data_IF_950042929553
#
_entry.id   IF_950042929553
#
_cell.length_a   1.000
_cell.length_b   1.000
_cell.length_c   1.000
_cell.angle_alpha   90.00
_cell.angle_beta   90.00
_cell.angle_gamma   90.00
#
_symmetry.space_group_name_H-M   'P 1'
#
loop_
_entity.id
_entity.type
_entity.pdbx_description
1 polymer ?
#
# COMPACT_ATOMS: atom_id res chain seq x y z
N UNK A 1 28.16 40.88 37.44
CA UNK A 1 27.63 39.88 37.05
C UNK A 1 27.53 39.82 35.20
N UNK A 2 27.74 39.17 34.57
CA UNK A 2 28.07 39.46 33.06
C UNK A 2 27.13 38.30 32.27
N UNK A 3 26.04 38.69 32.29
CA UNK A 3 25.19 38.53 30.98
C UNK A 3 25.09 37.63 29.52
N UNK A 4 26.26 37.96 29.73
CA UNK A 4 27.20 37.06 28.21
C UNK A 4 26.93 35.17 28.81
N UNK A 5 26.90 34.92 29.79
CA UNK A 5 27.34 33.30 30.08
C UNK A 5 25.52 33.03 30.22
N UNK A 6 24.52 33.88 30.43
CA UNK A 6 23.68 32.91 30.36
C UNK A 6 22.56 32.21 28.37
N UNK A 7 23.43 33.43 28.02
CA UNK A 7 23.10 33.11 26.12
C UNK A 7 23.43 31.66 25.68
N UNK A 8 24.53 31.33 26.00
CA UNK A 8 25.19 30.41 26.03
C UNK A 8 24.74 29.12 26.32
N UNK A 9 24.08 28.72 27.59
CA UNK A 9 23.51 27.88 28.27
C UNK A 9 21.80 27.40 27.68
N UNK A 10 20.92 28.06 27.12
CA UNK A 10 19.93 28.02 26.68
C UNK A 10 19.81 27.36 25.09
N UNK A 11 20.51 28.17 24.72
CA UNK A 11 21.03 27.39 22.84
C UNK A 11 21.26 25.70 22.97
N UNK A 12 21.69 25.38 23.81
CA UNK A 12 22.10 23.97 24.21
C UNK A 12 20.72 22.99 24.35
N UNK A 13 19.43 22.88 24.69
CA UNK A 13 18.61 22.29 25.28
C UNK A 13 17.52 22.30 24.43
N UNK A 14 17.50 22.92 23.24
CA UNK A 14 16.27 22.56 21.92
C UNK A 14 16.67 22.26 21.09
N UNK A 15 17.53 21.05 21.06
CA UNK A 15 18.16 20.53 19.97
C UNK A 15 17.60 19.03 20.05
N UNK A 16 17.07 18.46 20.54
CA UNK A 16 16.98 16.93 20.90
C UNK A 16 15.50 16.92 21.32
N UNK A 17 14.45 16.47 19.93
CA UNK A 17 13.53 15.69 20.18
C UNK A 17 12.50 16.50 18.19
N UNK A 18 13.32 15.84 17.64
CA UNK A 18 12.39 15.17 16.20
C UNK A 18 13.01 14.24 15.37
N UNK A 19 12.92 13.00 16.17
CA UNK A 19 13.57 11.94 15.70
C UNK A 19 11.81 11.25 15.19
N UNK A 20 11.28 11.41 14.33
CA UNK A 20 10.10 11.34 13.76
C UNK A 20 10.25 9.36 13.22
N UNK A 21 10.04 8.89 14.26
CA UNK A 21 9.49 7.71 14.37
C UNK A 21 9.18 7.04 13.04
N UNK A 22 9.64 6.22 12.42
CA UNK A 22 8.86 5.91 10.87
C UNK A 22 7.39 5.35 11.72
N UNK A 23 6.18 5.44 11.57
CA UNK A 23 4.99 4.75 11.98
C UNK A 23 5.00 3.16 11.83
N UNK A 24 5.11 2.29 12.41
CA UNK A 24 5.55 0.58 12.41
C UNK A 24 4.55 0.22 11.02
N UNK A 25 5.13 -0.39 10.00
CA UNK A 25 4.85 -1.26 9.00
C UNK A 25 3.64 -1.84 9.62
N UNK A 26 2.78 -1.84 9.18
CA UNK A 26 1.12 -2.24 9.83
C UNK A 26 1.64 -3.61 10.02
N UNK A 27 1.48 -4.82 10.72
CA UNK A 27 1.80 -6.16 10.51
C UNK A 27 0.66 -6.66 10.39
N UNK A 28 0.87 -7.77 9.55
CA UNK A 28 -0.82 -8.57 8.72
C UNK A 28 -0.46 -9.66 10.05
N UNK A 29 -1.47 -10.09 11.13
CA UNK A 29 -1.30 -11.35 12.11
C UNK A 29 -1.07 -12.48 11.02
N UNK A 30 -0.03 -13.40 12.13
CA UNK A 30 -0.17 -14.56 11.07
C UNK A 30 0.95 -14.75 9.06
N UNK A 31 1.14 -13.44 9.03
CA UNK A 31 1.78 -13.54 7.99
C UNK A 31 3.44 -13.33 8.08
N UNK A 32 4.08 -13.94 6.90
CA UNK A 32 5.69 -13.39 6.79
C UNK A 32 5.67 -12.79 5.67
N UNK A 33 6.24 -11.64 5.69
CA UNK A 33 6.99 -11.14 4.13
C UNK A 33 7.61 -11.78 3.17
N UNK A 34 8.47 -12.71 4.55
CA UNK A 34 9.74 -13.46 3.16
C UNK A 34 9.12 -14.58 2.26
N UNK A 35 8.29 -15.31 3.07
CA UNK A 35 6.98 -16.25 2.46
C UNK A 35 6.05 -15.39 1.17
N UNK A 36 5.86 -14.32 1.96
CA UNK A 36 4.49 -13.72 0.92
C UNK A 36 5.61 -13.21 -0.40
N UNK A 37 6.41 -12.98 -0.66
CA UNK A 37 7.09 -12.79 -1.53
C UNK A 37 6.79 -14.01 -2.53
N UNK A 38 7.11 -15.12 -2.32
CA UNK A 38 7.31 -16.75 -2.72
C UNK A 38 6.15 -16.99 -3.24
N UNK A 39 4.67 -16.81 -2.22
CA UNK A 39 3.16 -16.68 -2.66
C UNK A 39 3.30 -15.55 -4.02
N UNK A 40 3.39 -14.22 -4.02
CA UNK A 40 3.16 -13.82 -5.06
C UNK A 40 3.92 -14.37 -6.41
N UNK A 41 5.16 -14.53 -6.36
CA UNK A 41 5.81 -15.11 -7.29
C UNK A 41 5.17 -16.30 -7.98
N UNK A 42 5.02 -17.39 -6.91
CA UNK A 42 4.03 -18.39 -7.31
C UNK A 42 2.77 -18.43 -8.00
N UNK A 43 2.07 -17.53 -7.66
CA UNK A 43 0.04 -16.94 -7.47
C UNK A 43 0.36 -16.20 -8.89
N UNK A 44 1.54 -15.69 -9.92
CA UNK A 44 1.41 -14.74 -10.55
C UNK A 44 1.01 -13.55 -11.13
N UNK A 45 1.09 -13.52 -9.70
CA UNK A 45 0.64 -11.58 -9.52
C UNK A 45 1.42 -10.69 -10.43
N UNK A 46 2.66 -11.19 -10.86
CA UNK A 46 3.28 -10.65 -11.52
C UNK A 46 3.15 -10.11 -13.35
N UNK A 47 2.11 -10.98 -13.56
CA UNK A 47 1.46 -10.92 -14.86
C UNK A 47 0.59 -9.75 -14.95
N UNK A 48 0.09 -9.58 -13.79
CA UNK A 48 -0.62 -8.08 -14.07
C UNK A 48 0.31 -6.89 -13.59
N UNK A 49 0.60 -7.28 -12.52
CA UNK A 49 1.18 -5.74 -11.69
C UNK A 49 3.00 -5.42 -11.47
N UNK A 50 3.31 -4.31 -11.69
CA UNK A 50 4.31 -4.44 -10.86
C UNK A 50 4.73 -4.43 -9.74
N UNK A 51 5.80 -4.78 -9.15
CA UNK A 51 5.96 -5.37 -7.78
C UNK A 51 7.61 -5.17 -7.40
N UNK A 52 7.42 -4.79 -6.53
CA UNK A 52 9.00 -4.15 -6.10
C UNK A 52 9.33 -5.26 -5.45
N UNK A 53 10.52 -6.12 -5.67
CA UNK A 53 11.36 -7.21 -5.18
C UNK A 53 10.78 -8.25 -6.01
N UNK A 54 9.84 -8.71 -6.92
CA UNK A 54 9.27 -9.98 -7.35
C UNK A 54 9.80 -10.06 -9.21
N UNK A 55 11.20 -10.60 -9.17
CA UNK A 55 11.49 -11.31 -10.44
C UNK A 55 10.20 -11.13 -11.53
N UNK A 56 10.27 -10.57 -12.54
CA UNK A 56 9.21 -10.31 -13.58
C UNK A 56 7.97 -9.78 -13.59
N UNK A 57 8.14 -9.28 -12.49
CA UNK A 57 6.97 -8.44 -11.89
C UNK A 57 6.85 -6.69 -11.97
N UNK A 58 6.88 -6.69 -13.68
CA UNK A 58 6.97 -5.80 -14.92
C UNK A 58 5.69 -4.98 -15.47
N UNK A 59 4.23 -6.22 -15.20
CA UNK A 59 2.99 -5.73 -15.76
C UNK A 59 2.55 -4.84 -15.38
N UNK A 60 1.58 -3.86 -16.41
CA UNK A 60 0.58 -2.55 -16.17
C UNK A 60 -0.37 -2.68 -16.50
N UNK A 61 -1.09 -4.60 -16.48
CA UNK A 61 -2.46 -4.76 -16.52
C UNK A 61 -2.95 -4.10 -15.46
N UNK A 62 -2.85 -4.66 -14.50
CA UNK A 62 -3.14 -3.81 -13.14
C UNK A 62 -2.37 -2.66 -12.54
N UNK A 63 -3.14 -2.12 -11.44
CA UNK A 63 -2.49 -0.96 -11.10
C UNK A 63 -0.80 -1.23 -10.55
N UNK A 64 0.28 -0.32 -10.42
CA UNK A 64 1.07 -0.90 -9.40
C UNK A 64 1.44 -1.08 -8.29
N UNK A 65 1.63 -1.99 -7.59
CA UNK A 65 1.68 -2.33 -5.87
C UNK A 65 2.70 -1.42 -5.18
N UNK A 66 3.65 -1.08 -5.97
CA UNK A 66 4.88 -0.22 -5.22
C UNK A 66 5.15 0.21 -4.08
N UNK A 67 3.81 1.53 -4.13
CA UNK A 67 3.30 2.07 -2.68
C UNK A 67 2.35 1.84 -1.86
N UNK A 68 1.82 0.38 -1.86
CA UNK A 68 0.75 -0.84 -1.62
C UNK A 68 0.39 0.22 0.21
N UNK A 69 1.20 -0.11 0.96
CA UNK A 69 0.94 0.37 2.44
C UNK A 69 0.21 1.63 2.70
N UNK A 70 0.48 2.58 1.62
CA UNK A 70 -0.16 4.42 1.64
C UNK A 70 -1.45 3.74 0.73
N UNK A 71 -2.17 3.33 0.11
CA UNK A 71 -3.20 3.12 -0.14
C UNK A 71 -4.10 3.34 0.28
N UNK A 72 -5.66 3.89 0.06
CA UNK A 72 -7.04 3.75 1.46
C UNK A 72 -7.39 2.68 1.15
N UNK A 73 -7.66 1.97 -0.14
CA UNK A 73 -8.78 1.40 -0.82
C UNK A 73 -8.09 0.33 -1.06
N UNK A 74 -8.44 -1.02 -1.11
CA UNK A 74 -8.05 -2.32 -1.90
C UNK A 74 -9.26 -2.48 -2.78
N UNK A 75 -9.30 -3.02 -3.95
CA UNK A 75 -10.16 -2.89 -5.25
C UNK A 75 -10.73 -2.05 -5.36
N UNK A 76 -10.41 -1.05 -4.71
CA UNK A 76 -11.14 0.52 -4.34
C UNK A 76 -12.41 0.10 -3.95
N UNK A 77 -12.54 -0.62 -3.05
CA UNK A 77 -14.22 -0.58 -2.85
C UNK A 77 -13.62 -1.41 -0.64
N UNK A 78 -12.61 -1.29 -0.74
CA UNK A 78 -12.92 -2.49 0.95
C UNK A 78 -11.57 -1.44 1.45
N UNK A 79 -11.69 -0.35 2.56
CA UNK A 79 -10.51 0.48 3.27
C UNK A 79 -9.37 -0.85 3.18
N UNK A 80 -8.17 -0.04 3.42
CA UNK A 80 -7.25 -0.41 3.04
C UNK A 80 -6.47 -1.40 5.05
N UNK A 81 -7.16 -2.03 5.17
CA UNK A 81 -6.70 -3.18 6.69
C UNK A 81 -6.16 -4.56 6.23
N UNK A 82 -5.57 -4.91 7.19
CA UNK A 82 -5.29 -6.50 6.62
C UNK A 82 -5.98 -7.84 6.22
N UNK A 83 -6.78 -7.34 6.98
CA UNK A 83 -8.07 -8.56 6.82
C UNK A 83 -8.68 -8.29 5.60
N UNK A 84 -9.27 -7.07 4.99
CA UNK A 84 -9.92 -6.65 3.84
C UNK A 84 -8.87 -7.09 3.04
N UNK A 85 -7.93 -6.85 2.64
CA UNK A 85 -6.88 -7.66 2.18
C UNK A 85 -6.49 -8.74 1.81
N UNK A 86 -6.55 -9.74 2.87
CA UNK A 86 -6.61 -11.18 2.93
C UNK A 86 -8.06 -11.11 2.02
N UNK A 87 -9.09 -11.38 2.82
CA UNK A 87 -10.37 -11.24 2.50
C UNK A 87 -10.43 -11.38 0.40
N UNK A 88 -9.84 -9.90 0.15
CA UNK A 88 -9.56 -9.72 -1.26
C UNK A 88 -8.76 -10.49 -2.52
N UNK A 89 -7.25 -10.90 -1.64
CA UNK A 89 -6.45 -11.75 -1.78
C UNK A 89 -7.29 -13.16 -2.56
N UNK A 90 -8.14 -13.88 -1.15
CA UNK A 90 -8.99 -15.25 -1.51
C UNK A 90 -10.18 -15.31 -2.74
N UNK A 91 -10.90 -13.85 -2.62
CA UNK A 91 -11.94 -13.82 -3.41
C UNK A 91 -12.33 -12.31 -4.02
N UNK A 92 -11.60 -11.69 -5.09
CA UNK A 92 -12.39 -10.88 -5.36
C UNK A 92 -13.36 -10.47 -6.30
N UNK A 93 -13.90 -11.39 -6.84
CA UNK A 93 -15.13 -11.60 -7.44
C UNK A 93 -16.33 -11.56 -6.63
N UNK A 94 -16.07 -11.47 -4.94
CA UNK A 94 -17.43 -11.69 -3.68
C UNK A 94 -17.20 -10.59 -3.52
N UNK A 95 -16.18 -9.68 -3.55
CA UNK A 95 -15.85 -8.17 -2.82
C UNK A 95 -16.83 -7.43 -4.17
N UNK A 96 -15.81 -7.20 -5.65
CA UNK A 96 -16.26 -7.02 -6.55
C UNK A 96 -16.61 -7.96 -7.79
N UNK A 97 -18.13 -7.97 -7.67
CA UNK A 97 -18.69 -8.59 -9.32
C UNK A 97 -18.27 -8.42 -10.13
N UNK A 98 -17.98 -8.63 -11.30
CA UNK A 98 -17.02 -8.64 -12.30
C UNK A 98 -15.84 -7.70 -11.93
N UNK A 99 -14.77 -8.55 -10.99
CA UNK A 99 -13.25 -8.05 -11.32
C UNK A 99 -12.97 -8.37 -12.19
N UNK A 100 -11.38 -7.43 -12.82
CA UNK A 100 -10.55 -8.20 -13.71
C UNK A 100 -9.34 -9.02 -13.10
N UNK A 101 -9.43 -8.48 -11.90
CA UNK A 101 -8.59 -9.88 -10.47
C UNK A 101 -9.09 -11.38 -10.65
N UNK A 102 -8.75 -12.35 -11.08
CA UNK A 102 -9.19 -13.12 -10.86
C UNK A 102 -9.04 -13.80 -9.31
N UNK A 103 -9.78 -14.91 -9.04
CA UNK A 103 -9.57 -15.78 -7.72
C UNK A 103 -8.12 -16.56 -8.14
N UNK A 104 -7.35 -16.30 -7.15
CA UNK A 104 -5.96 -16.90 -7.84
C UNK A 104 -5.99 -18.50 -6.50
N UNK A 105 -7.00 -18.50 -6.15
CA UNK A 105 -6.94 -19.95 -5.23
C UNK A 105 -5.68 -20.23 -3.71
N UNK A 106 -5.67 -19.01 -3.87
CA UNK A 106 -4.81 -18.67 -2.62
C UNK A 106 -5.52 -19.54 -0.82
N UNK A 107 -4.53 -19.98 -0.29
CA UNK A 107 -5.56 -20.65 1.21
C UNK A 107 -4.80 -18.69 1.84
N UNK A 108 -6.09 -19.28 2.91
CA UNK A 108 -6.07 -18.22 4.09
C UNK A 108 -4.63 -17.62 4.58
N UNK A 109 -3.75 -18.66 4.87
CA UNK A 109 -2.45 -18.52 5.38
C UNK A 109 -1.18 -18.03 4.08
N UNK A 110 -1.45 -18.21 2.51
CA UNK A 110 -1.04 -17.80 1.36
C UNK A 110 -1.26 -16.68 1.36
N UNK A 111 -2.49 -16.30 1.69
CA UNK A 111 -2.99 -14.89 1.70
C UNK A 111 -2.53 -13.81 2.68
N UNK A 112 -2.42 -14.08 3.96
CA UNK A 112 -2.09 -13.93 4.75
C UNK A 112 -0.24 -13.02 4.73
N UNK A 113 0.40 -13.96 4.09
CA UNK A 113 1.61 -14.14 3.67
C UNK A 113 2.05 -13.22 2.54
N UNK A 114 1.10 -13.16 1.61
CA UNK A 114 1.05 -12.25 0.42
C UNK A 114 0.86 -10.88 1.21
N UNK A 115 -0.29 -10.71 1.35
CA UNK A 115 -0.56 -9.38 2.12
C UNK A 115 0.21 -8.58 3.35
N UNK A 116 0.90 -9.50 3.97
CA UNK A 116 2.16 -9.08 4.97
C UNK A 116 3.56 -8.57 4.20
N UNK A 117 3.94 -9.11 2.65
CA UNK A 117 4.80 -8.59 2.08
C UNK A 117 4.45 -7.26 1.27
N UNK A 118 2.93 -7.04 0.57
CA UNK A 118 2.33 -5.98 0.60
C UNK A 118 2.24 -4.76 1.37
N UNK A 119 1.93 -4.74 2.29
CA UNK A 119 2.22 -3.89 3.60
C UNK A 119 3.48 -3.29 3.85
N UNK A 120 4.76 -4.37 3.20
CA UNK A 120 6.26 -3.71 3.35
C UNK A 120 6.34 -2.95 2.25
N UNK A 121 5.31 -2.99 0.78
CA UNK A 121 5.62 -1.87 -0.11
C UNK A 121 5.65 -0.26 0.24
N UNK A 122 5.90 0.42 0.21
CA UNK A 122 5.91 1.78 0.28
C UNK A 122 6.02 2.03 2.00
N UNK A 123 6.88 0.84 2.84
CA UNK A 123 6.79 1.55 4.45
C UNK A 123 7.98 2.45 4.76
N UNK A 124 9.04 2.58 3.97
CA UNK A 124 10.04 3.29 3.74
C UNK A 124 10.83 4.05 2.98
N UNK A 125 11.06 5.21 2.63
CA UNK A 125 11.47 5.91 1.63
C UNK A 125 10.69 6.80 0.86
N UNK A 126 10.36 8.19 1.04
CA UNK A 126 10.23 8.86 -0.01
C UNK A 126 11.01 9.92 0.44
N UNK A 127 11.94 10.45 -0.82
CA UNK A 127 12.88 11.90 -0.87
C UNK A 127 11.44 12.73 -0.42
N UNK A 128 11.07 14.09 -0.27
CA UNK A 128 10.44 15.42 -0.25
C UNK A 128 9.31 14.99 -1.53
N UNK A 129 8.89 15.18 -2.18
CA UNK A 129 8.12 15.49 -3.22
C UNK A 129 8.72 17.08 -3.72
N UNK A 130 9.31 16.77 -4.68
CA UNK A 130 9.59 18.19 -5.36
C UNK A 130 8.51 19.11 -5.51
N UNK A 131 8.44 20.67 -4.57
CA UNK A 131 7.12 21.53 -4.85
C UNK A 131 6.85 21.45 -6.37
N UNK A 132 6.06 20.96 -6.73
CA UNK A 132 5.91 21.11 -8.43
C UNK A 132 5.62 19.78 -9.49
N UNK A 133 5.48 18.42 -8.53
CA UNK A 133 5.12 17.35 -9.15
C UNK A 133 3.98 16.66 -9.41
N UNK A 134 2.83 17.30 -10.24
CA UNK A 134 1.75 17.13 -10.53
C UNK A 134 1.50 15.24 -10.60
N UNK A 135 1.08 15.00 -9.49
CA UNK A 135 0.89 13.25 -10.09
C UNK A 135 -0.17 13.19 -10.49
N UNK A 136 0.24 11.91 -11.24
CA UNK A 136 -0.62 11.51 -12.79
C UNK A 136 -1.93 11.23 -11.74
N UNK A 137 -3.14 11.55 -12.92
CA UNK A 137 -4.48 11.13 -11.77
C UNK A 137 -4.11 9.35 -11.89
N UNK A 138 -4.56 9.00 -10.69
CA UNK A 138 -4.88 7.92 -10.36
C UNK A 138 -5.66 7.08 -11.54
N UNK A 139 -5.82 6.03 -12.20
CA UNK A 139 -6.68 5.87 -13.14
C UNK A 139 -8.21 5.29 -12.23
N UNK A 140 -8.91 5.95 -11.42
CA UNK A 140 -10.04 6.27 -11.68
C UNK A 140 -10.67 6.87 -12.96
N UNK A 141 -10.90 6.07 -13.79
CA UNK A 141 -11.59 6.20 -14.78
C UNK A 141 -13.25 7.54 -14.24
N UNK A 142 -13.39 8.24 -15.04
CA UNK A 142 -14.71 8.60 -15.09
C UNK A 142 -15.81 7.81 -14.47
N UNK A 143 -16.28 7.69 -13.16
CA UNK A 143 -17.85 7.13 -12.67
C UNK A 143 -18.79 7.49 -13.70
N UNK A 144 -18.91 6.60 -14.59
CA UNK A 144 -20.27 6.80 -15.04
C UNK A 144 -21.15 6.66 -13.90
N UNK A 145 -22.36 7.95 -14.50
CA UNK A 145 -23.46 8.01 -13.40
C UNK A 145 -23.94 6.89 -13.65
N UNK A 146 -24.99 5.91 -12.98
CA UNK A 146 -26.00 4.97 -13.06
C UNK A 146 -27.15 5.80 -13.79
N UNK A 147 -27.35 5.66 -15.26
CA UNK A 147 -28.24 6.11 -16.43
C UNK A 147 -29.72 5.10 -15.32
N UNK A 148 -30.18 5.70 -14.47
CA UNK A 148 -31.56 5.63 -13.67
C UNK A 148 -32.21 5.39 -15.05
N UNK A 149 -32.60 4.47 -16.15
CA UNK A 149 -34.33 4.50 -17.10
C UNK A 149 -35.41 4.84 -15.95
N UNK A 150 -36.27 5.91 -16.33
CA UNK A 150 -37.70 6.38 -15.76
C UNK A 150 -38.38 4.88 -16.25
N UNK A 151 -39.02 4.17 -15.68
CA UNK A 151 -40.16 3.29 -15.85
C UNK A 151 -41.07 4.03 -15.84
N UNK A 152 -41.67 4.13 -17.76
CA UNK A 152 -42.51 4.32 -18.29
C UNK A 152 -43.82 3.69 -17.92
#
# INVERSE_FOLDING_TARGET
MNLRRLACGIALLLATACEAEEPPALRVAGGDPARGRAVILAAGCGACHVIPGVRGAVSWVGPPLTEWSRRGYVGGRLPNAPDNLIAWLQDPGAISPGSAMPSLGLSEAEARDAAAYLFTLGASRLPPIPAGMQLAPSDGGPRETPRIRPRA
#
